data_IF_289941295349
#
_entry.id   IF_289941295349
#
_cell.length_a   1.000
_cell.length_b   1.000
_cell.length_c   1.000
_cell.angle_alpha   90.00
_cell.angle_beta   90.00
_cell.angle_gamma   90.00
#
_symmetry.space_group_name_H-M   'P 1'
#
loop_
_entity.id
_entity.type
_entity.pdbx_description
1 polymer ?
#
# COMPACT_ATOMS: atom_id res chain seq x y z
N UNK A 1 18.78 9.73 7.57
CA UNK A 1 18.76 8.61 6.54
C UNK A 1 19.75 9.01 5.51
N UNK A 2 20.71 10.05 5.01
CA UNK A 2 21.03 10.12 4.60
C UNK A 2 21.11 9.22 2.76
N UNK A 3 20.14 9.75 2.32
CA UNK A 3 20.08 10.14 1.15
C UNK A 3 20.01 10.99 0.56
N UNK A 4 21.05 10.94 -0.59
CA UNK A 4 21.55 12.46 -0.98
C UNK A 4 21.30 12.44 -3.10
N UNK A 5 20.93 11.02 -3.33
CA UNK A 5 20.34 10.85 -4.88
C UNK A 5 19.48 9.57 -5.01
N UNK A 6 18.12 9.36 -5.76
CA UNK A 6 18.01 7.80 -5.88
C UNK A 6 18.61 7.38 -7.08
N UNK A 7 18.70 6.12 -7.15
CA UNK A 7 19.07 4.74 -8.00
C UNK A 7 18.03 5.21 -9.36
N UNK A 8 19.04 4.79 -10.32
CA UNK A 8 17.91 4.86 -11.62
C UNK A 8 16.69 3.95 -11.77
N UNK A 9 16.98 2.74 -11.11
CA UNK A 9 15.43 2.01 -11.46
C UNK A 9 14.41 2.52 -10.31
N UNK A 10 14.94 3.47 -9.65
CA UNK A 10 14.05 4.18 -8.35
C UNK A 10 13.37 5.28 -9.41
N UNK A 11 14.09 6.20 -9.85
CA UNK A 11 13.64 7.18 -10.42
C UNK A 11 13.02 7.02 -11.88
N UNK A 12 13.13 6.13 -12.66
CA UNK A 12 12.24 5.01 -13.55
C UNK A 12 10.45 4.59 -12.54
N UNK A 13 10.79 4.18 -11.93
CA UNK A 13 9.41 3.21 -11.24
C UNK A 13 8.87 4.83 -10.64
N UNK A 14 9.36 5.94 -10.45
CA UNK A 14 8.81 6.67 -9.19
C UNK A 14 8.00 7.62 -11.01
N UNK A 15 8.49 8.00 -11.99
CA UNK A 15 7.99 8.31 -13.10
C UNK A 15 6.93 8.31 -13.42
N UNK A 16 7.04 6.65 -13.34
CA UNK A 16 5.84 5.82 -14.32
C UNK A 16 4.75 5.84 -12.96
N UNK A 17 5.05 5.72 -11.74
CA UNK A 17 3.78 6.37 -10.75
C UNK A 17 3.21 7.45 -10.93
N UNK A 18 3.97 8.33 -11.15
CA UNK A 18 3.66 9.77 -11.32
C UNK A 18 3.17 10.04 -12.13
N UNK A 19 2.70 9.06 -13.43
CA UNK A 19 2.18 8.99 -14.60
C UNK A 19 0.05 8.40 -14.66
N UNK A 20 0.57 8.33 -13.27
CA UNK A 20 -1.03 7.34 -12.71
C UNK A 20 -1.01 5.82 -13.65
N UNK A 21 -0.31 5.29 -13.74
CA UNK A 21 0.17 3.97 -14.58
C UNK A 21 0.23 2.92 -13.15
N UNK A 22 -0.47 1.81 -13.00
CA UNK A 22 -0.18 0.56 -12.47
C UNK A 22 0.82 0.10 -12.14
N UNK A 23 1.89 0.11 -11.63
CA UNK A 23 3.23 -0.77 -11.67
C UNK A 23 3.40 -1.83 -10.83
N UNK A 24 4.46 -2.89 -11.80
CA UNK A 24 4.99 -3.51 -10.51
C UNK A 24 6.53 -3.09 -10.64
N UNK A 25 7.07 -3.62 -9.44
CA UNK A 25 8.39 -3.55 -9.57
C UNK A 25 9.27 -4.89 -8.74
N UNK A 26 10.32 -5.58 -9.55
CA UNK A 26 10.76 -6.80 -9.89
C UNK A 26 12.62 -6.39 -9.41
N UNK A 27 12.76 -6.32 -8.21
CA UNK A 27 13.90 -6.25 -7.75
C UNK A 27 14.44 -6.80 -6.58
N UNK A 28 15.81 -7.32 -6.29
CA UNK A 28 16.46 -7.30 -5.10
C UNK A 28 16.02 -6.69 -4.08
N UNK A 29 15.92 -7.96 -2.36
CA UNK A 29 15.83 -7.33 -1.16
C UNK A 29 16.83 -6.39 -0.97
N UNK A 30 16.57 -4.92 -0.53
CA UNK A 30 17.93 -4.39 0.21
C UNK A 30 17.95 -3.12 -1.46
N UNK A 31 17.09 -3.43 -2.55
CA UNK A 31 17.39 -2.33 -3.64
C UNK A 31 16.40 -0.81 -3.35
N UNK A 32 15.83 -0.21 -1.82
CA UNK A 32 15.67 0.47 -1.17
C UNK A 32 14.15 0.83 -2.55
N UNK A 33 13.21 -0.26 -2.83
CA UNK A 33 11.98 -0.39 -3.13
C UNK A 33 11.08 0.68 -1.94
N UNK A 34 11.17 0.87 -0.39
CA UNK A 34 10.31 1.34 0.27
C UNK A 34 10.14 2.92 -0.20
N UNK A 35 11.23 3.48 -0.79
CA UNK A 35 11.24 4.69 -1.21
C UNK A 35 10.60 4.93 -2.82
N UNK A 36 10.39 4.15 -3.22
CA UNK A 36 9.31 3.77 -4.86
C UNK A 36 8.07 4.34 -4.26
N UNK A 37 7.70 3.59 -3.42
CA UNK A 37 6.18 4.29 -3.44
C UNK A 37 5.87 4.77 -2.19
N UNK A 38 6.99 5.29 -1.66
CA UNK A 38 6.75 6.19 -0.02
C UNK A 38 7.17 7.62 -0.54
N UNK A 39 7.92 8.12 -1.71
CA UNK A 39 7.98 9.14 -2.48
C UNK A 39 6.66 9.44 -2.69
N UNK A 40 6.13 8.79 -3.70
CA UNK A 40 4.79 9.33 -4.51
C UNK A 40 3.57 9.54 -3.39
N UNK A 41 3.71 8.76 -2.73
CA UNK A 41 2.00 8.53 -1.63
C UNK A 41 2.55 9.48 -0.65
N UNK A 42 3.71 9.78 -0.28
CA UNK A 42 4.44 11.53 0.07
C UNK A 42 3.67 12.64 -0.22
N UNK A 43 4.29 12.47 -1.36
CA UNK A 43 3.59 13.23 -2.84
C UNK A 43 2.47 14.04 -2.63
N UNK A 44 1.16 13.09 -2.81
CA UNK A 44 0.08 13.07 -2.86
C UNK A 44 -0.17 13.17 -1.59
N UNK A 45 -0.15 12.85 -0.17
CA UNK A 45 -0.70 13.23 0.93
C UNK A 45 -0.17 14.84 1.06
N UNK A 46 0.98 15.37 1.00
CA UNK A 46 1.71 16.82 1.17
C UNK A 46 0.40 17.67 0.25
N UNK A 47 0.51 17.16 -0.52
CA UNK A 47 -0.99 17.55 -1.79
C UNK A 47 -2.14 18.22 -1.27
N UNK A 48 -2.62 16.77 -1.08
CA UNK A 48 -3.90 16.72 0.08
C UNK A 48 -3.98 15.88 0.80
N UNK A 49 -4.23 16.48 2.39
CA UNK A 49 -4.54 15.70 3.33
C UNK A 49 -5.47 14.40 3.85
N UNK A 50 -6.29 15.04 2.82
CA UNK A 50 -7.26 13.97 2.70
C UNK A 50 -6.85 12.47 2.09
N UNK A 51 -5.73 12.59 1.34
CA UNK A 51 -5.27 11.48 0.84
C UNK A 51 -5.10 9.91 1.61
N UNK A 52 -5.71 8.92 1.61
CA UNK A 52 -5.55 7.98 2.31
C UNK A 52 -4.40 7.04 0.79
N UNK A 53 -3.59 6.05 1.62
CA UNK A 53 -2.97 5.19 0.68
C UNK A 53 -3.26 3.39 2.01
N UNK A 54 -3.31 2.49 1.05
CA UNK A 54 -3.75 0.70 1.51
C UNK A 54 -1.86 0.28 1.76
N UNK A 55 -1.33 -0.10 2.34
CA UNK A 55 0.12 -1.11 2.42
C UNK A 55 -0.40 -2.37 2.29
N UNK A 56 -0.21 -3.40 2.07
CA UNK A 56 -0.20 -4.80 2.04
C UNK A 56 1.00 -5.63 1.97
N UNK A 57 1.07 -6.32 3.43
CA UNK A 57 2.33 -6.98 3.23
C UNK A 57 1.62 -8.21 4.01
N UNK A 58 2.97 -9.20 3.48
CA UNK A 58 2.49 -11.01 4.35
C UNK A 58 2.90 -10.87 5.78
N UNK A 59 3.72 -10.48 5.88
CA UNK A 59 4.27 -10.46 7.40
C UNK A 59 4.58 -9.69 8.43
N UNK A 60 4.15 -9.74 9.38
CA UNK A 60 4.04 -8.33 10.53
C UNK A 60 5.51 -7.76 11.07
N UNK A 61 6.44 -8.58 11.06
CA UNK A 61 7.26 -7.90 10.94
C UNK A 61 8.05 -6.83 10.15
N UNK A 62 7.59 -7.34 8.70
CA UNK A 62 7.61 -6.04 7.54
C UNK A 62 6.60 -4.76 7.60
N UNK A 63 5.67 -5.25 7.90
CA UNK A 63 4.89 -3.89 8.46
C UNK A 63 4.83 -3.11 9.39
N UNK A 64 5.79 -3.79 10.45
CA UNK A 64 6.59 -3.17 11.78
C UNK A 64 7.81 -2.49 10.97
N UNK A 65 8.55 -2.92 10.31
CA UNK A 65 9.78 -2.10 9.64
C UNK A 65 9.33 -1.29 8.81
N UNK A 66 8.62 -1.25 8.21
CA UNK A 66 8.01 -0.19 7.03
C UNK A 66 7.57 1.02 7.70
N UNK A 67 6.37 1.00 9.30
CA UNK A 67 5.98 1.91 9.79
C UNK A 67 7.42 2.72 10.17
N UNK A 68 8.59 1.69 11.10
CA UNK A 68 9.48 2.77 11.40
C UNK A 68 10.16 3.30 10.17
N UNK A 69 9.98 2.94 8.66
CA UNK A 69 10.94 3.52 7.65
C UNK A 69 9.82 4.88 7.47
N UNK A 70 8.47 5.09 7.81
CA UNK A 70 7.50 5.73 7.27
C UNK A 70 8.06 6.80 8.28
N UNK A 71 8.11 6.38 9.78
CA UNK A 71 8.15 7.63 11.34
C UNK A 71 9.49 8.41 10.71
N UNK A 72 10.75 7.50 10.25
CA UNK A 72 12.10 8.13 10.26
C UNK A 72 11.95 9.12 8.70
N UNK A 73 11.15 8.46 7.74
CA UNK A 73 11.35 9.60 6.85
C UNK A 73 10.46 11.27 7.21
N UNK A 74 9.61 10.87 7.91
CA UNK A 74 8.62 12.01 8.02
C UNK A 74 8.93 12.58 9.31
N UNK A 75 10.23 12.32 10.46
CA UNK A 75 10.17 12.82 11.34
C UNK A 75 11.33 14.52 11.28
N UNK A 76 11.51 14.44 9.83
CA UNK A 76 12.42 15.77 9.41
C UNK A 76 10.89 16.97 9.30
N UNK A 77 9.59 16.56 9.34
CA UNK A 77 8.67 17.20 8.34
C UNK A 77 7.86 18.10 9.31
N UNK A 78 8.52 17.72 10.52
CA UNK A 78 7.90 18.48 12.00
C UNK A 78 6.32 17.61 12.18
N UNK A 79 5.92 17.00 13.39
CA UNK A 79 5.09 15.87 13.94
C UNK A 79 3.79 15.95 13.46
N UNK A 80 3.36 17.06 13.37
CA UNK A 80 1.96 18.03 12.46
C UNK A 80 1.54 17.90 11.43
N UNK A 81 3.06 17.69 10.22
CA UNK A 81 2.93 18.27 9.12
C UNK A 81 3.23 16.86 8.13
N UNK A 82 3.72 16.04 8.55
CA UNK A 82 3.93 14.78 8.21
C UNK A 82 2.80 13.70 7.44
N UNK A 83 3.02 13.03 6.58
CA UNK A 83 1.76 11.90 6.92
C UNK A 83 1.82 11.29 8.07
N UNK A 84 0.75 10.85 8.59
CA UNK A 84 0.56 9.69 9.41
C UNK A 84 0.47 8.46 8.89
N UNK A 85 0.70 7.09 9.92
CA UNK A 85 1.38 5.85 9.69
C UNK A 85 0.64 5.04 10.62
N UNK A 86 -0.23 4.28 10.61
CA UNK A 86 -0.74 2.93 11.81
C UNK A 86 -0.76 1.43 10.90
N UNK A 87 -0.41 0.34 12.04
CA UNK A 87 -0.48 -1.09 11.17
C UNK A 87 -2.14 -1.14 12.12
N UNK A 88 -3.17 -1.79 10.95
CA UNK A 88 -4.22 -2.14 11.32
C UNK A 88 -3.69 -3.78 10.73
N UNK A 89 -3.82 -4.64 12.32
CA UNK A 89 -3.58 -6.17 11.93
C UNK A 89 -4.44 -6.95 12.93
N UNK A 90 -4.08 -8.12 13.09
CA UNK A 90 -4.49 -9.18 13.96
C UNK A 90 -4.74 -8.79 15.40
N UNK A 91 -3.67 -8.30 15.61
CA UNK A 91 -2.72 -8.19 17.06
C UNK A 91 -3.37 -6.70 17.52
N UNK A 92 -4.07 -6.10 16.55
CA UNK A 92 -4.60 -4.62 16.69
C UNK A 92 -6.14 -4.68 17.92
N UNK A 93 -5.49 -4.03 19.25
CA UNK A 93 -6.74 -4.15 20.12
C UNK A 93 -8.38 -3.61 19.47
N UNK A 94 -8.88 -3.81 20.19
CA UNK A 94 -10.76 -3.49 20.05
C UNK A 94 -10.72 -1.76 20.34
N UNK A 95 -10.07 -1.45 21.09
CA UNK A 95 -9.81 -0.11 21.24
C UNK A 95 -9.03 0.51 20.13
N UNK A 96 -8.00 -0.10 19.65
CA UNK A 96 -7.33 0.89 18.43
C UNK A 96 -8.10 0.80 17.16
N UNK A 97 -8.94 -0.59 17.09
CA UNK A 97 -9.47 -0.57 15.52
C UNK A 97 -10.66 0.46 15.74
N UNK A 98 -11.32 0.81 16.95
CA UNK A 98 -12.42 1.73 16.77
C UNK A 98 -11.79 2.98 16.10
N UNK A 99 -10.38 3.51 16.91
CA UNK A 99 -9.83 4.91 16.64
C UNK A 99 -9.24 4.75 15.54
N UNK A 100 -8.86 3.79 14.80
CA UNK A 100 -8.34 3.33 13.40
C UNK A 100 -9.54 3.84 12.26
N UNK A 101 -10.90 3.21 12.51
CA UNK A 101 -11.65 3.26 12.00
C UNK A 101 -12.84 4.78 11.99
N UNK A 102 -12.62 5.24 13.17
CA UNK A 102 -13.14 6.96 13.50
C UNK A 102 -12.40 8.21 12.71
N UNK A 103 -10.65 8.03 13.01
CA UNK A 103 -9.73 8.75 12.36
C UNK A 103 -8.46 7.91 11.61
N UNK A 104 -8.83 7.33 10.37
CA UNK A 104 -8.21 6.99 9.94
C UNK A 104 -6.61 7.50 9.61
N UNK A 105 -5.12 7.11 9.39
CA UNK A 105 -4.29 7.59 9.19
C UNK A 105 -4.80 7.98 7.60
N UNK A 106 -3.23 8.89 7.15
CA UNK A 106 -3.20 8.84 5.48
C UNK A 106 -2.54 7.30 5.18
N UNK A 107 -1.79 6.95 6.02
CA UNK A 107 -1.40 5.42 5.29
C UNK A 107 -1.34 4.58 6.31
N UNK A 108 -2.67 3.45 5.68
CA UNK A 108 -2.78 1.95 6.62
C UNK A 108 -1.82 0.93 6.27
N UNK A 109 -1.18 0.63 7.18
CA UNK A 109 -0.16 -0.85 7.04
C UNK A 109 -1.66 -2.15 7.24
N UNK A 110 -1.32 -2.87 6.81
CA UNK A 110 -2.46 -4.05 7.11
C UNK A 110 -1.91 -5.50 5.76
N UNK A 111 -2.79 -6.34 6.16
CA UNK A 111 -2.53 -7.74 5.42
C UNK A 111 -3.61 -8.05 4.68
N UNK A 112 -3.45 -9.04 3.57
CA UNK A 112 -4.44 -9.52 3.10
C UNK A 112 -6.00 -10.38 4.15
N UNK A 113 -5.54 -11.11 5.04
CA UNK A 113 -6.53 -11.53 5.90
C UNK A 113 -7.13 -10.51 6.71
N UNK A 114 -6.82 -9.43 7.31
CA UNK A 114 -7.72 -7.76 7.74
C UNK A 114 -8.20 -7.28 6.56
N UNK A 115 -7.16 -7.26 5.50
CA UNK A 115 -8.23 -6.37 4.55
C UNK A 115 -9.70 -7.71 4.09
N UNK A 116 -9.43 -8.23 3.92
CA UNK A 116 -10.78 -9.80 3.80
C UNK A 116 -11.72 -9.60 5.14
N UNK A 117 -11.24 -10.06 5.86
CA UNK A 117 -11.89 -9.89 7.11
C UNK A 117 -12.30 -8.99 7.79
N UNK A 118 -11.80 -7.53 8.16
CA UNK A 118 -12.03 -6.57 8.65
C UNK A 118 -12.77 -5.00 7.76
N UNK A 119 -12.09 -5.33 6.93
CA UNK A 119 -12.33 -3.54 6.20
C UNK A 119 -12.85 -4.20 5.40
N UNK A 120 -12.76 -5.55 3.86
CA UNK A 120 -13.57 -4.79 3.19
C UNK A 120 -15.35 -5.90 3.52
N UNK A 121 -15.16 -6.81 4.35
CA UNK A 121 -16.38 -7.21 5.10
C UNK A 121 -17.81 -6.30 5.50
N UNK A 122 -17.16 -5.20 5.96
CA UNK A 122 -17.69 -4.15 6.81
C UNK A 122 -17.24 -2.62 6.04
N UNK A 123 -17.28 -2.29 5.06
CA UNK A 123 -16.68 -1.67 4.14
C UNK A 123 -17.21 -0.42 4.51
N UNK A 124 -18.43 -0.47 5.18
CA UNK A 124 -19.52 1.02 5.56
C UNK A 124 -18.64 1.56 6.83
N UNK A 125 -17.78 0.88 7.42
CA UNK A 125 -16.98 1.93 8.56
C UNK A 125 -16.01 2.03 8.42
N UNK A 126 -15.27 2.00 7.24
CA UNK A 126 -14.17 2.80 6.78
C UNK A 126 -14.89 3.39 5.22
N UNK A 127 -15.74 4.12 5.14
CA UNK A 127 -16.22 4.80 4.15
C UNK A 127 -15.03 6.14 3.64
N UNK A 128 -14.67 7.00 5.02
CA UNK A 128 -13.85 8.25 4.37
C UNK A 128 -12.56 7.32 3.73
N UNK A 129 -11.81 6.49 4.48
CA UNK A 129 -10.52 5.69 3.99
C UNK A 129 -10.92 5.59 2.50
N UNK A 130 -12.08 4.61 2.14
CA UNK A 130 -11.96 4.62 1.15
C UNK A 130 -12.09 5.80 -0.20
N UNK A 131 -13.02 6.64 -0.22
CA UNK A 131 -13.73 7.83 -0.94
C UNK A 131 -11.68 8.58 -1.20
N UNK A 132 -11.11 8.35 -0.36
CA UNK A 132 -9.74 8.74 -0.24
C UNK A 132 -8.52 8.38 -0.89
N UNK A 133 -9.25 6.61 -0.91
CA UNK A 133 -7.70 6.03 -1.33
C UNK A 133 -7.41 6.12 -2.55
N UNK A 134 -6.03 6.46 -3.06
CA UNK A 134 -5.30 6.90 -3.82
C UNK A 134 -4.88 5.35 -4.24
N UNK A 135 -3.78 5.20 -3.65
CA UNK A 135 -2.52 4.03 -3.59
C UNK A 135 -2.97 2.92 -3.17
N UNK A 136 -2.77 1.61 -3.65
CA UNK A 136 -2.37 0.65 -2.99
C UNK A 136 -0.72 -0.04 -3.11
N UNK A 137 -0.67 -0.24 -2.10
CA UNK A 137 0.78 -0.73 -2.24
C UNK A 137 1.22 -2.51 -1.60
N UNK A 138 1.40 -3.45 -2.70
CA UNK A 138 1.36 -4.64 -2.30
C UNK A 138 2.81 -5.34 -2.29
N UNK A 139 3.67 -5.49 -1.09
CA UNK A 139 4.71 -6.14 -1.36
C UNK A 139 4.77 -7.70 -1.31
N UNK A 140 5.86 -8.06 -1.45
CA UNK A 140 6.43 -9.26 -1.56
C UNK A 140 4.87 -10.41 -2.42
N UNK A 141 4.85 -9.91 -4.06
CA UNK A 141 4.16 -10.43 -4.34
C UNK A 141 4.21 -11.79 -4.79
N UNK A 142 5.77 -12.06 -5.00
CA UNK A 142 5.57 -13.93 -5.07
C UNK A 142 5.17 -14.08 -4.47
N UNK A 143 5.13 -13.94 -3.04
CA UNK A 143 4.10 -15.15 -2.04
C UNK A 143 2.55 -15.67 -2.84
N UNK A 144 1.90 -14.79 -3.44
CA UNK A 144 0.74 -15.05 -3.73
C UNK A 144 0.54 -15.59 -4.66
N UNK A 145 1.00 -16.83 -4.62
CA UNK A 145 0.83 -17.98 -6.20
C UNK A 145 -0.11 -19.24 -5.21
N UNK A 146 -0.31 -19.83 -6.47
CA UNK A 146 -0.89 -21.14 -6.42
C UNK A 146 -2.56 -20.81 -5.60
N UNK A 147 -3.06 -21.57 -5.16
CA UNK A 147 -4.02 -20.77 -4.21
C UNK A 147 -3.96 -20.40 -2.99
N UNK A 148 -3.30 -19.61 -3.21
CA UNK A 148 -3.15 -18.31 -2.12
C UNK A 148 -3.25 -17.40 -2.97
N UNK A 149 -2.54 -17.20 -3.71
CA UNK A 149 -2.95 -16.32 -4.98
C UNK A 149 -3.73 -16.36 -5.44
N UNK A 150 -4.48 -17.25 -5.81
CA UNK A 150 -5.81 -17.37 -6.07
C UNK A 150 -7.23 -16.70 -5.17
N UNK A 151 -6.84 -16.82 -3.95
CA UNK A 151 -7.44 -16.09 -2.74
C UNK A 151 -7.39 -14.47 -3.39
N UNK A 152 -5.63 -14.59 -3.05
CA UNK A 152 -5.75 -12.81 -3.35
C UNK A 152 -6.27 -11.88 -4.42
N UNK A 153 -6.38 -12.75 -5.56
CA UNK A 153 -6.68 -12.06 -6.65
C UNK A 153 -8.16 -11.89 -6.41
N UNK A 154 -8.80 -12.58 -5.75
CA UNK A 154 -10.18 -12.51 -5.58
C UNK A 154 -10.75 -11.65 -4.42
N UNK A 155 -9.67 -11.51 -3.38
CA UNK A 155 -9.70 -10.42 -2.42
C UNK A 155 -9.52 -8.78 -3.01
N UNK A 156 -8.53 -8.98 -3.89
CA UNK A 156 -7.83 -7.93 -4.89
C UNK A 156 -9.39 -7.24 -6.27
N UNK A 157 -9.94 -8.04 -6.28
CA UNK A 157 -11.20 -8.12 -7.01
C UNK A 157 -12.20 -7.13 -6.43
N UNK A 158 -12.67 -7.48 -5.47
CA UNK A 158 -13.30 -6.72 -3.86
C UNK A 158 -12.49 -6.03 -4.04
N UNK A 159 -11.89 -5.33 -3.42
CA UNK A 159 -11.28 -4.49 -2.74
C UNK A 159 -11.62 -3.22 -3.77
N UNK A 160 -11.17 -3.58 -5.74
CA UNK A 160 -11.47 -3.04 -6.73
C UNK A 160 -13.04 -2.31 -6.70
N UNK A 161 -13.84 -3.12 -6.76
CA UNK A 161 -15.02 -2.75 -6.41
C UNK A 161 -15.62 -1.92 -5.36
N UNK A 162 -15.18 -2.33 -4.01
CA UNK A 162 -15.24 -1.42 -3.02
C UNK A 162 -15.06 0.12 -3.57
N UNK A 163 -13.56 -0.12 -3.55
CA UNK A 163 -13.15 1.26 -4.01
C UNK A 163 -14.10 2.19 -5.12
N UNK A 164 -14.27 1.05 -5.92
CA UNK A 164 -16.03 1.99 -7.17
C UNK A 164 -16.66 2.39 -6.59
N UNK A 165 -17.11 1.19 -5.54
CA UNK A 165 -18.38 1.64 -4.90
C UNK A 165 -18.23 3.43 -4.26
N UNK A 166 -17.35 3.66 -3.43
CA UNK A 166 -16.84 4.71 -2.70
C UNK A 166 -16.12 5.90 -3.43
N UNK A 167 -16.72 5.75 -4.93
CA UNK A 167 -15.60 6.36 -6.00
C UNK A 167 -13.94 6.99 -5.93
N UNK A 168 -13.76 5.80 -5.47
CA UNK A 168 -12.41 5.66 -5.50
C UNK A 168 -12.18 5.01 -6.96
N UNK A 169 -10.96 4.77 -7.75
CA UNK A 169 -10.20 4.01 -8.18
C UNK A 169 -8.42 4.69 -8.23
N UNK A 170 -7.84 3.29 -7.24
CA UNK A 170 -6.44 3.66 -6.59
C UNK A 170 -5.66 2.98 -7.66
N UNK A 171 -4.82 3.19 -7.38
CA UNK A 171 -3.44 2.88 -7.86
C UNK A 171 -2.76 1.82 -7.49
N UNK A 172 -2.10 0.96 -8.39
CA UNK A 172 -1.49 -0.27 -7.62
C UNK A 172 -0.09 -0.73 -7.64
N UNK A 173 0.38 -0.38 -6.87
CA UNK A 173 2.32 -0.32 -7.18
C UNK A 173 2.21 -2.10 -6.02
N UNK A 174 2.81 -2.83 -7.57
CA UNK A 174 3.18 -3.69 -6.49
C UNK A 174 4.87 -4.32 -6.76
N UNK A 175 5.02 -4.72 -5.57
CA UNK A 175 6.38 -5.09 -5.10
C UNK A 175 7.07 -6.66 -4.84
N UNK A 176 8.12 -7.32 -5.55
CA UNK A 176 8.55 -8.38 -5.58
C UNK A 176 9.83 -8.60 -5.66
N UNK A 177 10.67 -9.54 -4.59
CA UNK A 177 11.68 -10.01 -4.83
C UNK A 177 11.81 -10.49 -6.65
N UNK A 178 13.03 -10.59 -6.95
CA UNK A 178 13.27 -11.44 -8.32
C UNK A 178 12.47 -12.33 -8.98
N UNK A 179 11.79 -12.43 -9.77
CA UNK A 179 10.43 -13.20 -10.23
C UNK A 179 10.81 -13.20 -11.81
N UNK A 180 10.30 -14.28 -12.56
CA UNK A 180 10.51 -14.81 -14.22
C UNK A 180 9.42 -13.42 -14.63
N UNK A 181 8.33 -13.54 -14.18
CA UNK A 181 7.04 -12.91 -14.93
C UNK A 181 5.90 -12.48 -14.08
N UNK A 182 6.92 -10.90 -13.33
CA UNK A 182 6.18 -10.45 -12.60
C UNK A 182 4.84 -9.60 -13.22
N UNK A 183 5.31 -9.29 -14.55
CA UNK A 183 3.85 -8.68 -15.02
C UNK A 183 2.81 -9.18 -15.01
N UNK A 184 3.09 -10.67 -15.73
CA UNK A 184 1.66 -11.62 -15.63
C UNK A 184 1.01 -11.83 -14.74
N UNK A 185 2.35 -11.95 -13.27
CA UNK A 185 1.29 -12.33 -11.86
C UNK A 185 0.95 -11.01 -11.65
N UNK A 186 1.12 -10.16 -12.16
CA UNK A 186 0.67 -8.55 -11.28
C UNK A 186 -0.65 -8.86 -12.21
N UNK A 187 -0.72 -9.02 -12.98
CA UNK A 187 -2.35 -8.61 -14.41
C UNK A 187 -2.96 -9.92 -13.94
N UNK A 188 -2.72 -10.86 -13.47
CA UNK A 188 -3.41 -11.92 -13.29
C UNK A 188 -4.08 -11.75 -11.53
N UNK A 189 -3.19 -11.38 -10.66
CA UNK A 189 -3.43 -11.07 -9.26
C UNK A 189 -4.63 -9.68 -9.53
N UNK A 190 -4.51 -8.97 -10.85
CA UNK A 190 -5.65 -7.34 -10.40
C UNK A 190 -6.37 -7.76 -11.48
N UNK A 191 -6.26 -8.24 -12.66
CA UNK A 191 -7.25 -8.73 -13.44
C UNK A 191 -7.21 -7.64 -14.30
N UNK A 192 -6.20 -6.86 -14.56
CA UNK A 192 -5.99 -5.92 -15.55
C UNK A 192 -4.72 -5.81 -15.55
N UNK A 193 -4.12 -4.64 -16.87
CA UNK A 193 -2.74 -4.54 -17.56
C UNK A 193 -2.12 -3.48 -16.02
N UNK A 194 -0.68 -4.02 -16.08
CA UNK A 194 0.51 -3.29 -15.12
C UNK A 194 1.61 -3.23 -15.89
#
# INVERSE_FOLDING_TARGET
MGISRLYRHQVAAIDKIRQKSDVVVATPTASGKSLIYNLPVFEAILQDRATSALYLFPLKALAQDQLRTIQELTAGLGGQQGPTAAIFDGDTSAYWRRKLRDNPPNILISNPDMLHLSMLAYHGNWSSFWANLTHVVIDEVHTYRGVFGSHMAWVLRRLQRICRLHGADPQFLLFSATVGNPAQLAGDLLGRRV
#
